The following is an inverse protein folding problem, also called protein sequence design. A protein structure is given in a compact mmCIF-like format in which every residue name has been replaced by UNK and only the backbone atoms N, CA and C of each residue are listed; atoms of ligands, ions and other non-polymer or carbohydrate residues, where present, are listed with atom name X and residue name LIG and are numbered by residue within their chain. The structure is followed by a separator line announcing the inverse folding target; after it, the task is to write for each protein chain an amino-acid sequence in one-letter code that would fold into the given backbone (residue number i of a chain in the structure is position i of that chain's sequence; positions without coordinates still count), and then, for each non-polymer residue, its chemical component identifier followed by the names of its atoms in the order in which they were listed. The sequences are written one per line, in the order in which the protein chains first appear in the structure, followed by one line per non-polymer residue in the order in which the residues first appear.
data_IF_306955553490
#
_entry.id   IF_306955553490
#
_cell.length_a   1.000
_cell.length_b   1.000
_cell.length_c   1.000
_cell.angle_alpha   90.00
_cell.angle_beta   90.00
_cell.angle_gamma   90.00
#
_symmetry.space_group_name_H-M   'P 1'
#
loop_
_entity.id
_entity.type
_entity.pdbx_description
1 polymer ?
#
# COMPACT_ATOMS: atom_id res chain seq x y z
N UNK A 1 -1.06 -36.69 -17.23
CA UNK A 1 -0.40 -35.42 -16.14
C UNK A 1 -1.77 -35.41 -15.06
N UNK A 2 -1.75 -34.74 -14.19
CA UNK A 2 -2.19 -34.55 -12.65
C UNK A 2 -3.28 -33.06 -13.68
N UNK A 3 -4.17 -33.17 -12.80
CA UNK A 3 -4.87 -31.75 -12.82
C UNK A 3 -4.43 -30.56 -12.28
N UNK A 4 -4.32 -29.68 -13.06
CA UNK A 4 -3.89 -28.24 -12.83
C UNK A 4 -4.85 -27.64 -12.37
N UNK A 5 -4.29 -26.72 -11.20
CA UNK A 5 -5.31 -25.98 -11.07
C UNK A 5 -4.54 -24.64 -10.73
N UNK A 6 -4.41 -23.29 -11.57
CA UNK A 6 -3.55 -22.18 -11.58
C UNK A 6 -5.06 -21.04 -11.64
N UNK A 7 -4.29 -20.07 -10.90
CA UNK A 7 -4.68 -18.85 -10.53
C UNK A 7 -3.44 -17.53 -10.55
N UNK A 8 -3.90 -16.20 -11.60
CA UNK A 8 -3.06 -15.28 -11.85
C UNK A 8 -3.99 -14.67 -11.31
N UNK A 9 -3.54 -13.38 -10.19
CA UNK A 9 -3.96 -11.97 -10.00
C UNK A 9 -2.85 -10.86 -9.91
N UNK A 10 -3.33 -9.46 -9.83
CA UNK A 10 -2.78 -8.55 -9.51
C UNK A 10 -3.45 -8.02 -8.33
N UNK A 11 -3.04 -7.21 -7.69
CA UNK A 11 -3.30 -6.29 -6.20
C UNK A 11 -2.63 -5.18 -6.42
N UNK A 12 -3.27 -4.02 -5.99
CA UNK A 12 -2.73 -2.80 -5.68
C UNK A 12 -1.76 -2.21 -4.77
N UNK A 13 -1.09 -1.37 -4.54
CA UNK A 13 -0.56 -0.96 -3.45
C UNK A 13 -2.23 0.05 -3.12
N UNK A 14 -1.47 0.61 -1.52
CA UNK A 14 -2.85 1.82 -0.88
C UNK A 14 -1.42 2.37 -0.17
N UNK A 15 -1.80 3.59 -0.05
CA UNK A 15 -1.18 4.85 0.70
C UNK A 15 -2.28 5.30 2.12
N UNK A 16 -1.80 5.35 2.84
CA UNK A 16 -2.40 5.86 4.09
C UNK A 16 -2.31 7.10 4.25
N UNK A 17 -3.73 7.52 4.65
CA UNK A 17 -4.01 9.39 5.07
C UNK A 17 -3.92 9.05 6.50
N UNK A 18 -4.90 8.45 6.85
CA UNK A 18 -4.65 7.48 8.34
C UNK A 18 -3.91 6.83 8.50
N UNK A 19 -2.92 7.07 9.51
CA UNK A 19 -1.59 5.83 9.81
C UNK A 19 -1.84 4.54 10.73
N UNK A 20 -2.02 3.58 10.41
CA UNK A 20 -1.60 2.54 11.56
C UNK A 20 -0.25 2.62 11.81
N UNK A 21 -0.08 2.69 13.02
CA UNK A 21 1.47 2.47 13.54
C UNK A 21 1.07 1.62 14.98
N UNK A 22 1.05 0.70 15.43
CA UNK A 22 0.96 -0.15 16.57
C UNK A 22 0.00 -1.21 16.66
N UNK A 23 0.72 -2.48 16.83
CA UNK A 23 -0.48 -3.52 17.20
C UNK A 23 -0.78 -3.71 18.58
N UNK A 24 -1.91 -3.73 19.19
CA UNK A 24 -2.25 -4.41 20.33
C UNK A 24 -2.11 -6.27 20.03
N UNK A 25 -2.33 -6.85 19.06
CA UNK A 25 -1.70 -8.13 19.31
C UNK A 25 -1.14 -8.36 17.99
N UNK A 26 -0.04 -8.56 18.03
CA UNK A 26 1.38 -9.15 17.13
C UNK A 26 0.55 -10.55 16.23
N UNK A 27 0.38 -11.63 17.31
CA UNK A 27 0.25 -13.01 16.74
C UNK A 27 -0.94 -12.89 15.64
N UNK A 28 -2.23 -12.00 15.91
CA UNK A 28 -3.56 -11.77 15.11
C UNK A 28 -3.17 -10.49 14.34
N UNK A 29 -2.24 -9.80 14.14
CA UNK A 29 -2.12 -8.82 13.48
C UNK A 29 -3.02 -7.55 13.55
N UNK A 30 -3.60 -7.45 15.29
CA UNK A 30 -4.65 -6.97 15.46
C UNK A 30 -4.14 -4.51 15.59
N UNK A 31 -4.65 -3.67 15.28
CA UNK A 31 -3.95 -2.21 15.70
C UNK A 31 -4.37 -1.84 16.56
N UNK A 32 -3.51 -0.96 17.08
CA UNK A 32 -3.88 0.05 18.12
C UNK A 32 -4.87 0.93 17.63
N UNK A 33 -5.14 1.63 16.16
CA UNK A 33 -5.86 2.13 16.15
C UNK A 33 -6.62 1.74 15.07
N UNK A 34 -7.82 2.42 14.07
CA UNK A 34 -8.33 2.11 12.81
C UNK A 34 -7.23 2.84 11.69
N UNK A 35 -7.34 3.13 10.58
CA UNK A 35 -6.78 3.53 9.69
C UNK A 35 -7.29 3.65 8.35
N UNK A 36 -7.24 4.57 7.51
CA UNK A 36 -7.55 4.97 6.20
C UNK A 36 -6.32 5.08 5.20
N UNK A 37 -6.88 4.55 4.09
CA UNK A 37 -6.01 4.46 2.64
C UNK A 37 -6.72 4.99 1.80
N UNK A 38 -5.39 5.12 0.48
CA UNK A 38 -6.17 5.36 -1.15
C UNK A 38 -5.37 4.63 -1.63
N UNK A 39 -6.25 3.79 -2.22
CA UNK A 39 -5.52 2.74 -3.34
C UNK A 39 -5.40 3.42 -4.08
N UNK A 40 -4.16 2.75 -5.01
CA UNK A 40 -3.52 3.78 -6.21
C UNK A 40 -3.67 2.36 -7.66
N UNK A 41 -3.73 2.73 -8.54
CA UNK A 41 -3.57 2.28 -9.75
C UNK A 41 -3.01 1.45 -10.30
N UNK A 42 -3.42 -0.02 -10.73
CA UNK A 42 -2.50 -1.06 -10.64
C UNK A 42 -2.01 -0.95 -11.86
N UNK A 43 -2.00 -0.02 -13.15
CA UNK A 43 -1.54 0.11 -14.47
C UNK A 43 -0.03 0.92 -14.15
N UNK A 44 -0.02 1.99 -12.97
CA UNK A 44 1.59 2.19 -12.38
C UNK A 44 2.17 1.28 -11.53
N UNK A 45 1.29 0.55 -10.59
CA UNK A 45 2.03 0.22 -9.16
C UNK A 45 1.09 -0.85 -8.96
N UNK A 46 1.54 -2.25 -8.74
CA UNK A 46 0.58 -3.40 -8.54
C UNK A 46 2.11 -4.42 -7.94
N UNK A 47 1.49 -5.74 -7.38
CA UNK A 47 2.10 -6.97 -6.95
C UNK A 47 1.39 -8.09 -8.24
N UNK A 48 1.65 -9.13 -8.58
CA UNK A 48 1.29 -10.10 -9.56
C UNK A 48 2.14 -11.27 -9.06
N UNK A 49 0.75 -11.97 -8.69
CA UNK A 49 1.19 -13.45 -7.89
C UNK A 49 0.68 -14.29 -8.61
N UNK A 50 1.34 -15.35 -9.17
CA UNK A 50 0.50 -16.45 -9.69
C UNK A 50 0.82 -17.90 -8.69
N UNK A 51 -0.54 -18.93 -8.67
CA UNK A 51 -0.31 -19.87 -7.89
C UNK A 51 -1.07 -20.97 -8.43
N UNK A 52 -0.27 -22.11 -8.41
CA UNK A 52 -0.40 -23.63 -9.29
C UNK A 52 -0.44 -24.48 -8.18
N UNK A 53 -1.77 -25.13 -8.07
CA UNK A 53 -1.83 -26.19 -7.75
C UNK A 53 -1.92 -28.13 -8.14
N UNK A 54 -0.99 -28.78 -7.67
CA UNK A 54 -0.79 -30.55 -8.44
C UNK A 54 -0.56 -31.13 -7.28
N UNK A 55 -1.08 -32.38 -7.93
CA UNK A 55 -0.59 -33.66 -6.83
C UNK A 55 0.59 -34.36 -7.34
N UNK A 56 1.31 -33.78 -8.52
CA UNK A 56 2.64 -33.92 -8.77
C UNK A 56 3.61 -32.87 -7.93
N UNK A 57 3.65 -32.08 -7.22
CA UNK A 57 3.84 -31.02 -6.21
C UNK A 57 4.21 -31.98 -4.88
N UNK A 58 5.73 -32.12 -4.28
CA UNK A 58 6.25 -32.76 -3.55
C UNK A 58 6.06 -32.08 -1.90
N UNK A 59 5.97 -30.53 -2.61
CA UNK A 59 6.02 -29.36 -1.39
C UNK A 59 5.46 -28.26 -1.58
N UNK A 60 5.33 -27.34 -0.56
CA UNK A 60 4.75 -26.20 -0.96
C UNK A 60 5.76 -24.95 -1.22
N UNK A 61 6.10 -24.46 -2.41
CA UNK A 61 7.31 -23.73 -2.66
C UNK A 61 6.71 -22.41 -3.08
N UNK A 62 7.59 -20.96 -2.64
CA UNK A 62 7.62 -19.57 -2.81
C UNK A 62 8.38 -18.60 -4.02
N UNK A 63 8.54 -18.33 -4.41
CA UNK A 63 9.63 -17.53 -5.41
C UNK A 63 8.87 -15.88 -5.34
N UNK A 64 9.72 -15.18 -5.00
CA UNK A 64 9.44 -13.18 -4.42
C UNK A 64 10.70 -12.79 -5.94
N UNK A 65 9.70 -12.43 -6.86
CA UNK A 65 11.02 -11.54 -7.77
C UNK A 65 12.51 -12.91 -8.05
N UNK A 66 11.77 -14.17 -8.41
CA UNK A 66 12.67 -14.60 -8.99
C UNK A 66 13.76 -15.79 -7.91
N UNK A 67 13.71 -15.15 -6.61
CA UNK A 67 14.16 -15.72 -5.32
C UNK A 67 13.40 -16.68 -5.18
N UNK A 68 13.99 -17.82 -4.76
CA UNK A 68 13.13 -18.57 -3.72
C UNK A 68 13.11 -18.34 -2.06
N UNK A 69 11.97 -18.87 -1.63
CA UNK A 69 11.94 -18.04 -0.50
C UNK A 69 11.48 -19.25 0.68
N UNK A 70 11.67 -19.36 2.05
CA UNK A 70 11.43 -20.20 3.12
C UNK A 70 9.94 -20.08 3.15
N UNK A 71 9.05 -20.59 3.06
CA UNK A 71 7.83 -20.60 3.51
C UNK A 71 7.52 -21.22 4.96
N UNK A 72 8.26 -22.28 5.82
CA UNK A 72 8.31 -22.42 7.06
C UNK A 72 8.89 -21.43 8.27
N UNK A 73 9.83 -20.56 7.64
CA UNK A 73 10.12 -20.00 8.35
C UNK A 73 9.10 -18.33 8.51
N UNK A 74 8.85 -18.02 7.87
CA UNK A 74 8.05 -16.99 7.76
C UNK A 74 6.45 -17.50 8.02
N UNK A 75 6.07 -16.55 9.75
CA UNK A 75 4.89 -17.52 9.92
C UNK A 75 3.73 -16.49 9.59
N UNK A 76 3.74 -15.44 9.09
CA UNK A 76 2.68 -14.69 8.78
C UNK A 76 2.08 -15.69 6.94
N UNK A 77 3.59 -16.30 5.96
CA UNK A 77 2.61 -16.58 5.06
C UNK A 77 2.31 -17.82 5.56
N UNK A 78 2.62 -18.84 6.62
CA UNK A 78 2.34 -19.80 7.27
C UNK A 78 0.25 -19.73 7.71
N UNK A 79 0.39 -18.73 7.90
CA UNK A 79 -0.92 -18.22 8.70
C UNK A 79 -1.68 -17.90 7.58
N UNK A 80 -1.33 -17.25 6.79
CA UNK A 80 -2.53 -17.01 5.47
C UNK A 80 -2.63 -18.22 4.42
N UNK A 81 -1.61 -19.65 4.69
CA UNK A 81 -1.91 -20.66 3.99
C UNK A 81 -2.65 -21.23 4.41
N UNK A 82 -2.57 -21.57 5.65
CA UNK A 82 -3.33 -22.08 6.82
C UNK A 82 -4.84 -22.12 6.77
N UNK A 83 -4.98 -20.19 7.03
CA UNK A 83 -6.89 -19.75 6.76
C UNK A 83 -6.84 -20.55 5.33
N UNK A 84 -6.47 -20.05 4.47
CA UNK A 84 -7.20 -20.22 3.46
C UNK A 84 -7.52 -21.49 2.88
N UNK A 85 -6.87 -22.51 3.65
CA UNK A 85 -6.60 -24.30 3.13
C UNK A 85 -7.56 -24.06 4.17
N UNK A 86 -7.94 -24.14 5.46
CA UNK A 86 -8.83 -24.17 6.33
C UNK A 86 -10.21 -24.33 5.28
N UNK A 87 -10.29 -22.64 5.27
CA UNK A 87 -12.29 -22.48 4.79
C UNK A 87 -11.98 -23.10 3.22
N UNK A 88 -11.10 -23.67 2.46
CA UNK A 88 -11.13 -24.78 1.26
C UNK A 88 -11.47 -26.05 2.05
N UNK A 89 -10.90 -26.96 2.86
CA UNK A 89 -11.52 -28.23 3.71
C UNK A 89 -12.73 -28.43 4.18
N UNK A 90 -13.18 -26.92 4.48
CA UNK A 90 -14.55 -26.89 5.07
C UNK A 90 -15.69 -26.85 3.98
N UNK A 91 -15.02 -26.38 2.41
CA UNK A 91 -16.29 -26.27 2.21
C UNK A 91 -15.92 -28.06 1.08
N UNK A 92 -14.71 -28.76 0.81
CA UNK A 92 -14.64 -29.50 0.59
C UNK A 92 -15.70 -31.18 1.39
N UNK A 93 -15.29 -30.70 2.64
CA UNK A 93 -16.01 -31.10 3.56
C UNK A 93 -17.50 -31.41 3.36
N UNK A 94 -17.97 -30.16 3.04
CA UNK A 94 -19.47 -30.15 2.92
C UNK A 94 -20.20 -30.53 1.47
N UNK A 95 -18.85 -30.34 0.40
CA UNK A 95 -19.43 -31.07 -0.62
C UNK A 95 -18.36 -31.72 -1.42
N UNK A 96 -18.48 -33.07 -0.97
CA UNK A 96 -17.52 -34.53 -1.32
C UNK A 96 -17.65 -34.02 -3.40
N UNK A 97 -17.99 -33.75 -3.97
CA UNK A 97 -18.01 -33.47 -5.18
C UNK A 97 -16.78 -32.65 -5.51
N UNK A 98 -16.44 -31.40 -4.93
CA UNK A 98 -15.16 -30.78 -5.34
C UNK A 98 -14.40 -31.70 -4.85
N UNK A 99 -13.25 -30.75 -5.96
CA UNK A 99 -11.70 -31.35 -5.78
C UNK A 99 -11.33 -30.72 -4.48
N UNK A 100 -10.44 -32.16 -4.26
CA UNK A 100 -9.76 -31.78 -3.00
C UNK A 100 -8.30 -31.09 -3.20
N UNK A 101 -8.62 -29.91 -3.36
CA UNK A 101 -7.36 -28.55 -3.48
C UNK A 101 -6.73 -28.00 -2.06
N UNK A 102 -7.44 -28.44 -0.82
CA UNK A 102 -7.19 -28.19 0.09
C UNK A 102 -5.51 -29.13 1.20
N UNK A 103 -5.54 -30.23 -0.14
CA UNK A 103 -4.75 -31.18 0.60
C UNK A 103 -3.24 -31.05 -0.63
N UNK A 104 -3.76 -30.20 -1.58
CA UNK A 104 -2.75 -30.40 -2.12
C UNK A 104 -1.55 -29.30 -2.39
N UNK A 105 -0.24 -29.46 -3.13
CA UNK A 105 1.02 -28.69 -2.55
C UNK A 105 0.93 -27.71 -3.77
N UNK A 106 1.74 -26.39 -3.59
CA UNK A 106 1.02 -25.12 -4.23
C UNK A 106 2.08 -24.97 -4.70
N UNK A 107 2.41 -24.41 -5.63
CA UNK A 107 4.13 -23.09 -6.35
C UNK A 107 3.31 -22.04 -6.46
N UNK A 108 4.13 -21.17 -5.66
CA UNK A 108 3.30 -19.62 -5.92
C UNK A 108 4.78 -18.76 -6.36
N UNK A 109 4.80 -18.13 -7.22
CA UNK A 109 5.51 -16.81 -8.04
C UNK A 109 5.06 -15.50 -7.77
N UNK A 110 5.48 -15.05 -7.13
CA UNK A 110 4.69 -13.34 -7.26
C UNK A 110 6.18 -12.09 -7.60
N UNK A 111 5.96 -11.40 -8.03
CA UNK A 111 6.78 -10.10 -8.63
C UNK A 111 5.78 -8.57 -7.83
N UNK A 112 7.13 -7.88 -7.99
CA UNK A 112 6.56 -6.35 -8.46
C UNK A 112 6.48 -6.07 -9.46
N UNK A 113 6.15 -4.68 -10.24
CA UNK A 113 6.71 -3.60 -11.10
C UNK A 113 7.08 -2.67 -10.48
N UNK A 114 7.64 -2.73 -8.96
CA UNK A 114 8.02 -1.44 -8.50
C UNK A 114 9.46 -1.54 -7.40
N UNK A 115 10.30 -1.13 -7.53
CA UNK A 115 11.25 -1.95 -6.06
C UNK A 115 10.98 -2.49 -5.14
N UNK A 116 10.79 -2.85 -4.74
CA UNK A 116 10.86 -4.31 -3.61
C UNK A 116 11.19 -2.91 -1.99
N UNK A 117 12.48 -2.44 -2.52
CA UNK A 117 12.79 -1.83 -1.16
C UNK A 117 12.64 0.28 -1.88
N UNK A 118 11.91 0.72 -2.72
CA UNK A 118 11.07 1.79 -2.50
C UNK A 118 9.99 2.33 -1.59
N UNK A 119 10.11 1.75 -0.30
CA UNK A 119 9.38 2.38 0.79
C UNK A 119 7.85 2.24 0.43
N UNK A 120 7.29 1.91 -1.02
CA UNK A 120 5.73 2.07 -1.57
C UNK A 120 4.99 0.93 -1.31
N UNK A 121 5.39 0.41 0.15
CA UNK A 121 4.36 -0.62 0.85
C UNK A 121 4.26 -2.46 0.37
N UNK A 122 5.38 -2.41 -0.24
CA UNK A 122 5.54 -3.82 -0.90
C UNK A 122 4.80 -4.73 -0.38
N UNK A 123 5.00 -4.78 0.82
CA UNK A 123 4.37 -5.88 2.01
C UNK A 123 2.94 -6.28 1.66
N UNK A 124 2.22 -4.97 1.70
CA UNK A 124 0.70 -4.79 1.50
C UNK A 124 0.26 -4.65 0.57
N UNK A 125 0.42 -4.79 -0.62
CA UNK A 125 0.31 -5.41 -1.92
C UNK A 125 0.28 -7.01 -2.38
N UNK A 126 1.64 -7.35 -1.84
CA UNK A 126 1.98 -8.39 -1.86
C UNK A 126 1.30 -9.89 -1.22
N UNK A 127 0.80 -9.33 0.47
CA UNK A 127 0.39 -9.82 1.31
C UNK A 127 -1.67 -10.40 0.81
N UNK A 128 -1.87 -8.84 0.10
CA UNK A 128 -3.12 -9.12 -0.80
C UNK A 128 -3.16 -10.13 -1.93
N UNK A 129 -1.78 -9.74 -2.95
CA UNK A 129 -2.24 -10.21 -4.31
C UNK A 129 -1.79 -11.93 -3.84
N UNK A 130 -1.37 -12.86 -2.51
CA UNK A 130 -0.80 -13.72 -2.36
C UNK A 130 -2.51 -14.10 -1.88
N UNK A 131 -3.32 -13.80 -0.74
CA UNK A 131 -4.37 -13.69 -0.06
C UNK A 131 -5.28 -13.72 -1.08
N UNK A 132 -5.85 -12.82 -1.81
CA UNK A 132 -6.67 -12.62 -3.14
C UNK A 132 -6.31 -13.90 -4.33
N UNK A 133 -5.61 -14.17 -4.92
CA UNK A 133 -4.96 -15.61 -5.90
C UNK A 133 -5.06 -16.93 -5.44
N UNK A 134 -5.17 -16.61 -3.46
CA UNK A 134 -5.19 -18.11 -2.69
C UNK A 134 -6.86 -18.72 -2.81
N UNK A 135 -7.90 -17.27 -2.60
CA UNK A 135 -9.21 -16.83 -2.69
C UNK A 135 -9.57 -17.90 -3.92
N UNK A 136 -8.84 -16.92 -5.20
CA UNK A 136 -9.17 -17.25 -6.83
C UNK A 136 -9.24 -19.56 -6.97
N UNK A 137 -7.67 -19.53 -6.75
CA UNK A 137 -6.92 -20.81 -6.67
C UNK A 137 -7.94 -21.71 -5.70
N UNK A 138 -8.65 -21.39 -4.75
CA UNK A 138 -9.34 -22.72 -3.86
C UNK A 138 -10.61 -21.84 -3.84
N UNK A 139 -11.32 -21.35 -4.72
CA UNK A 139 -12.71 -20.96 -5.40
C UNK A 139 -13.48 -20.54 -3.95
N UNK A 140 -12.61 -19.21 -2.96
CA UNK A 140 -13.78 -19.09 -1.76
C UNK A 140 -14.83 -18.67 -1.89
N UNK A 141 -15.87 -18.42 -0.94
CA UNK A 141 -16.97 -17.83 -1.34
C UNK A 141 -16.89 -16.59 -0.41
N UNK A 142 -15.83 -15.71 -0.30
CA UNK A 142 -16.03 -14.90 0.81
C UNK A 142 -16.01 -13.71 0.12
N UNK A 143 -16.55 -12.40 0.39
CA UNK A 143 -16.42 -11.12 0.05
C UNK A 143 -14.84 -10.37 0.65
N UNK A 144 -14.70 -9.53 -0.01
CA UNK A 144 -13.33 -8.86 -0.07
C UNK A 144 -13.23 -8.45 1.69
N UNK A 145 -14.42 -8.20 2.48
CA UNK A 145 -14.19 -7.67 3.89
C UNK A 145 -13.97 -9.08 4.51
N UNK A 146 -14.37 -10.11 4.37
CA UNK A 146 -13.81 -11.39 5.40
C UNK A 146 -12.69 -11.92 4.73
N UNK A 147 -11.99 -12.13 3.52
CA UNK A 147 -10.96 -11.89 3.35
C UNK A 147 -9.95 -11.26 3.52
N UNK A 148 -10.18 -9.96 3.80
CA UNK A 148 -9.36 -9.03 4.57
C UNK A 148 -8.67 -9.42 5.64
N UNK A 149 -9.49 -10.18 6.66
CA UNK A 149 -9.41 -10.60 7.76
C UNK A 149 -7.92 -11.65 7.67
N UNK A 150 -8.06 -12.35 6.77
CA UNK A 150 -6.70 -13.15 6.33
C UNK A 150 -5.53 -12.99 5.83
N UNK A 151 -5.71 -11.76 4.90
CA UNK A 151 -4.49 -10.69 4.48
C UNK A 151 -3.88 -9.95 5.26
N UNK A 152 -4.74 -9.32 6.21
CA UNK A 152 -4.74 -8.91 7.68
C UNK A 152 -3.37 -9.56 8.23
N UNK A 153 -3.40 -10.65 8.90
CA UNK A 153 -2.61 -11.85 9.39
C UNK A 153 -1.35 -12.40 8.61
N UNK A 154 -0.86 -11.83 7.11
CA UNK A 154 -0.16 -11.87 6.20
C UNK A 154 0.82 -10.47 6.45
N UNK A 155 0.05 -9.39 6.21
CA UNK A 155 0.51 -7.70 6.51
C UNK A 155 -0.36 -6.97 6.70
N UNK A 156 -0.72 -6.11 8.34
CA UNK A 156 -1.52 -5.40 8.31
C UNK A 156 -2.38 -4.74 7.51
N UNK A 157 -1.61 -3.85 6.87
CA UNK A 157 -1.95 -3.05 5.66
C UNK A 157 -2.44 -3.26 4.45
N UNK A 158 -2.08 -5.16 4.55
CA UNK A 158 -2.13 -5.63 2.98
C UNK A 158 -4.01 -5.95 3.06
N UNK A 159 -4.83 -5.96 4.20
CA UNK A 159 -5.78 -5.61 4.13
C UNK A 159 -7.02 -4.59 3.49
N UNK A 160 -6.60 -3.33 2.86
CA UNK A 160 -7.12 -1.92 2.39
C UNK A 160 -7.12 -2.50 1.25
N UNK A 161 -5.72 -3.56 0.11
CA UNK A 161 -5.28 -3.05 -1.04
C UNK A 161 -6.38 -4.53 -1.38
N UNK A 162 -7.05 -4.76 -0.44
CA UNK A 162 -8.40 -6.14 -1.06
C UNK A 162 -9.43 -5.33 -1.50
N UNK A 163 -9.98 -3.52 -1.63
CA UNK A 163 -10.52 -2.89 -1.68
C UNK A 163 -10.04 -1.66 -3.06
N UNK A 164 -10.66 -1.49 -3.80
CA UNK A 164 -10.35 0.05 -4.49
C UNK A 164 -10.77 1.27 -3.92
N UNK A 165 -10.34 2.29 -4.26
CA UNK A 165 -10.95 3.82 -3.72
C UNK A 165 -10.15 4.24 -2.54
N UNK A 166 -11.23 3.92 -1.38
CA UNK A 166 -11.14 5.02 -0.06
C UNK A 166 -11.31 3.58 0.40
N UNK A 167 -10.24 3.15 1.70
CA UNK A 167 -10.47 1.95 2.44
C UNK A 167 -9.89 2.26 3.80
N UNK A 168 -11.01 1.99 4.69
CA UNK A 168 -10.86 1.56 6.19
C UNK A 168 -10.53 0.46 6.80
N UNK A 169 -9.34 0.20 7.34
CA UNK A 169 -9.08 -0.91 8.37
C UNK A 169 -9.56 -0.41 9.98
N UNK A 170 -10.95 -1.14 9.99
CA UNK A 170 -11.38 -1.07 11.43
C UNK A 170 -10.76 -1.72 12.14
N UNK A 171 -10.17 -1.10 13.35
CA UNK A 171 -9.66 -1.85 14.63
C UNK A 171 -9.68 -3.14 15.03
N UNK A 172 -11.62 -2.97 15.02
CA UNK A 172 -12.14 -4.31 15.76
C UNK A 172 -12.19 -4.14 17.01
N UNK A 173 -12.85 -4.97 17.86
CA UNK A 173 -12.94 -5.15 19.33
C UNK A 173 -12.81 -6.43 19.99
N UNK A 174 -13.20 -7.18 19.62
CA UNK A 174 -12.96 -8.98 19.73
C UNK A 174 -11.57 -9.22 19.82
N UNK A 175 -11.26 -10.16 20.76
CA UNK A 175 -10.30 -10.82 21.03
C UNK A 175 -10.08 -11.68 20.21
N UNK A 176 -10.43 -12.47 19.64
CA UNK A 176 -10.63 -13.35 18.00
C UNK A 176 -10.12 -12.82 16.60
N UNK A 177 -10.44 -11.33 16.51
CA UNK A 177 -9.92 -10.23 15.84
C UNK A 177 -10.90 -10.29 14.58
N UNK A 178 -12.00 -11.36 14.49
CA UNK A 178 -12.90 -11.52 13.47
C UNK A 178 -13.97 -10.60 13.03
N UNK A 179 -13.50 -9.04 13.94
CA UNK A 179 -14.02 -7.29 13.88
C UNK A 179 -12.90 -6.47 13.04
N UNK A 180 -11.71 -6.80 13.08
CA UNK A 180 -10.85 -6.18 12.32
C UNK A 180 -10.79 -6.60 10.89
N UNK A 181 -10.93 -5.28 10.53
CA UNK A 181 -11.89 -5.77 8.76
C UNK A 181 -11.50 -4.84 8.08
N UNK A 182 -11.22 -4.65 6.43
CA UNK A 182 -11.36 -3.76 5.93
C UNK A 182 -12.65 -3.52 5.45
N UNK A 183 -12.81 -2.46 4.92
CA UNK A 183 -14.18 -1.74 4.66
C UNK A 183 -14.24 -0.75 3.52
N UNK A 184 -15.07 -0.55 2.28
CA UNK A 184 -14.76 0.27 1.43
C UNK A 184 -15.46 1.70 2.34
N UNK A 185 -14.59 2.63 2.19
CA UNK A 185 -15.49 3.80 2.28
C UNK A 185 -15.98 4.11 1.24
N UNK A 186 -15.81 4.70 0.20
CA UNK A 186 -15.91 4.80 -1.33
C UNK A 186 -15.11 4.41 -2.56
N UNK A 187 -15.37 4.13 -3.44
CA UNK A 187 -15.26 3.24 -4.50
C UNK A 187 -14.14 4.69 -5.10
N UNK A 188 -13.07 4.17 -6.21
CA UNK A 188 -12.64 4.53 -7.27
C UNK A 188 -13.30 5.72 -7.52
N UNK A 189 -14.55 5.19 -8.27
CA UNK A 189 -15.39 6.17 -9.20
C UNK A 189 -15.59 7.55 -8.12
N UNK A 190 -16.15 7.91 -7.39
CA UNK A 190 -16.35 8.92 -6.35
C UNK A 190 -15.69 9.57 -6.37
N UNK A 191 -14.41 9.75 -6.53
CA UNK A 191 -13.63 10.92 -6.86
C UNK A 191 -12.29 10.53 -7.44
N UNK A 192 -12.95 10.80 -9.00
CA UNK A 192 -11.50 10.86 -9.94
C UNK A 192 -10.95 11.47 -10.12
N UNK A 193 -11.32 13.04 -9.95
CA UNK A 193 -10.12 13.88 -9.76
C UNK A 193 -9.39 13.79 -8.98
N UNK A 194 -9.28 13.11 -7.82
CA UNK A 194 -8.20 12.78 -6.62
C UNK A 194 -6.86 11.97 -7.55
N UNK A 195 -5.68 12.11 -7.49
CA UNK A 195 -4.64 12.34 -8.06
C UNK A 195 -3.19 12.15 -6.78
N UNK A 196 -2.12 11.54 -7.25
CA UNK A 196 -1.26 11.58 -6.55
C UNK A 196 -0.39 11.57 -7.19
N UNK A 197 1.10 12.44 -6.49
CA UNK A 197 2.45 12.34 -7.04
C UNK A 197 3.14 11.76 -6.27
N UNK A 198 4.56 10.41 -6.52
CA UNK A 198 4.93 9.71 -6.02
C UNK A 198 6.46 10.45 -6.08
N UNK A 199 7.28 11.12 -4.74
CA UNK A 199 8.50 11.47 -5.32
C UNK A 199 9.24 10.43 -4.39
N UNK A 200 10.26 9.34 -5.37
CA UNK A 200 11.16 8.32 -4.83
C UNK A 200 12.39 8.83 -4.58
N UNK A 201 12.35 9.15 -3.28
CA UNK A 201 13.73 10.12 -2.09
C UNK A 201 15.12 8.84 -2.24
N UNK A 202 14.47 7.66 -2.26
CA UNK A 202 15.28 7.08 -1.55
C UNK A 202 14.82 5.20 -2.14
N UNK A 203 15.60 4.33 -2.34
CA UNK A 203 14.87 2.76 -2.63
C UNK A 203 16.05 1.69 -1.57
N UNK A 204 16.93 2.79 -0.59
CA UNK A 204 17.90 1.93 0.27
C UNK A 204 16.91 1.59 1.20
N UNK A 205 17.40 -0.03 1.71
CA UNK A 205 16.81 -0.53 2.79
C UNK A 205 16.60 0.21 3.67
N UNK A 206 15.80 0.41 4.61
CA UNK A 206 15.18 0.65 5.79
C UNK A 206 15.74 0.22 7.07
N UNK A 207 16.34 1.33 7.64
CA UNK A 207 17.33 1.05 8.90
C UNK A 207 16.39 0.76 9.80
N UNK A 208 15.02 0.73 10.54
CA UNK A 208 14.11 0.00 11.16
C UNK A 208 13.27 -0.49 10.54
N UNK A 209 12.95 -1.92 10.50
CA UNK A 209 11.38 -2.04 9.90
C UNK A 209 10.33 -1.37 10.41
N UNK A 210 9.06 -1.45 9.94
CA UNK A 210 8.01 -1.02 10.05
C UNK A 210 7.21 -2.04 11.77
N UNK A 211 7.62 -2.94 11.44
CA UNK A 211 7.19 -3.72 12.52
C UNK A 211 7.93 -4.06 13.74
N UNK A 212 9.64 -3.80 13.82
CA UNK A 212 9.65 -3.59 14.80
C UNK A 212 9.85 -2.36 15.34
N UNK A 213 10.00 -1.07 14.76
CA UNK A 213 9.65 0.83 14.72
C UNK A 213 8.02 0.61 15.54
N UNK A 214 7.52 0.04 15.22
CA UNK A 214 5.87 0.11 15.63
C UNK A 214 5.65 0.01 16.97
N UNK A 215 6.29 -1.50 17.02
CA UNK A 215 6.17 -2.35 18.35
C UNK A 215 7.18 -1.35 19.69
N UNK A 216 8.41 -1.16 18.67
CA UNK A 216 9.18 0.08 20.07
C UNK A 216 8.78 1.11 20.49
N UNK A 217 7.64 1.74 19.24
CA UNK A 217 7.19 2.88 19.63
C UNK A 217 5.60 2.77 20.43
N UNK A 218 5.17 1.50 20.89
CA UNK A 218 4.27 1.30 21.31
C UNK A 218 4.59 0.87 23.20
N UNK A 219 6.32 0.22 22.96
CA UNK A 219 6.52 0.41 24.41
C UNK A 219 6.97 1.36 24.86
N UNK A 220 7.45 2.50 23.92
CA UNK A 220 8.45 3.89 24.97
C UNK A 220 7.59 4.96 24.63
N UNK A 221 6.84 4.91 23.48
CA UNK A 221 6.49 6.38 23.34
C UNK A 221 5.36 7.10 24.04
N UNK A 222 5.71 7.74 24.94
CA UNK A 222 4.70 8.54 25.79
C UNK A 222 3.30 9.43 25.22
N UNK A 223 3.47 9.39 23.64
CA UNK A 223 3.17 10.22 23.11
C UNK A 223 1.45 9.43 22.18
N UNK A 224 1.68 8.25 22.22
CA UNK A 224 1.49 7.32 21.24
C UNK A 224 -0.29 6.99 21.66
N UNK A 225 0.03 7.13 22.95
CA UNK A 225 -1.06 6.80 23.98
C UNK A 225 -2.76 7.88 23.62
N UNK A 226 -2.54 8.93 23.74
CA UNK A 226 -3.19 9.85 23.29
C UNK A 226 -3.54 10.24 22.09
N UNK A 227 -2.21 9.48 21.28
CA UNK A 227 -2.53 9.47 19.90
C UNK A 227 -3.59 8.38 19.48
N UNK A 228 -3.69 7.51 19.93
CA UNK A 228 -4.76 6.11 19.66
C UNK A 228 -5.95 6.57 20.22
N UNK A 229 -6.14 6.90 21.39
CA UNK A 229 -7.45 7.34 22.52
C UNK A 229 -8.14 8.51 21.70
N UNK A 230 -7.41 9.69 21.74
CA UNK A 230 -8.01 11.22 21.47
C UNK A 230 -7.87 11.72 19.78
N UNK A 231 -6.93 11.18 19.46
CA UNK A 231 -6.68 11.85 17.91
C UNK A 231 -6.99 10.63 16.85
N UNK A 232 -6.85 9.90 16.98
CA UNK A 232 -7.33 8.86 15.73
C UNK A 232 -8.45 8.61 15.50
N UNK A 233 -9.08 8.00 16.60
CA UNK A 233 -10.67 8.28 16.25
C UNK A 233 -11.39 9.52 15.93
N UNK A 234 -11.50 10.78 16.35
CA UNK A 234 -11.94 11.79 15.71
C UNK A 234 -11.35 12.39 14.51
N UNK A 235 -10.05 11.37 13.96
CA UNK A 235 -9.56 11.57 12.29
C UNK A 235 -9.89 11.40 11.71
N UNK A 236 -10.32 9.53 11.76
CA UNK A 236 -10.98 8.40 11.07
C UNK A 236 -12.35 9.06 10.68
N UNK A 237 -13.28 9.98 11.43
CA UNK A 237 -14.76 10.55 11.47
C UNK A 237 -14.89 11.24 10.66
N UNK A 238 -13.07 12.62 10.77
CA UNK A 238 -13.89 13.55 10.12
C UNK A 238 -12.82 13.55 8.62
N UNK A 239 -11.91 12.16 8.64
CA UNK A 239 -11.96 11.94 6.79
C UNK A 239 -12.69 11.15 6.35
N UNK A 240 -13.35 10.49 6.91
CA UNK A 240 -14.61 9.58 6.49
C UNK A 240 -15.89 10.57 5.69
N UNK A 241 -15.59 11.54 6.85
CA UNK A 241 -17.10 13.10 6.22
C UNK A 241 -16.17 13.66 5.51
N UNK A 242 -14.87 14.03 5.18
CA UNK A 242 -14.59 14.77 3.98
C UNK A 242 -14.54 13.76 2.58
N UNK A 243 -14.12 12.56 2.77
CA UNK A 243 -14.15 12.00 1.62
C UNK A 243 -15.40 11.78 0.74
N UNK A 244 -16.27 11.68 1.55
CA UNK A 244 -18.14 11.59 0.71
C UNK A 244 -18.64 13.00 0.16
N UNK A 245 -17.73 13.92 1.13
CA UNK A 245 -18.48 15.14 0.86
C UNK A 245 -16.98 15.36 0.03
N UNK A 246 -16.36 15.06 -0.84
CA UNK A 246 -14.90 15.62 -1.37
C UNK A 246 -14.58 17.09 -0.84
N UNK A 247 -14.07 16.67 0.19
CA UNK A 247 -14.00 18.09 0.93
C UNK A 247 -12.18 18.25 0.96
N UNK A 248 -11.55 18.44 -0.20
CA UNK A 248 -10.65 18.87 -0.57
C UNK A 248 -9.62 19.55 0.43
N UNK A 249 -9.80 20.53 0.96
CA UNK A 249 -9.10 21.34 1.85
C UNK A 249 -8.85 20.29 3.28
N UNK A 250 -10.15 20.21 3.53
CA UNK A 250 -10.24 18.79 4.66
C UNK A 250 -9.31 17.60 4.77
N UNK A 251 -9.67 17.10 3.61
CA UNK A 251 -9.19 15.70 3.29
C UNK A 251 -7.71 15.95 3.37
N UNK A 252 -6.83 16.85 2.83
CA UNK A 252 -5.72 17.60 2.88
C UNK A 252 -4.74 17.85 3.97
N UNK A 253 -5.54 18.94 5.17
CA UNK A 253 -5.15 19.28 6.34
C UNK A 253 -5.27 17.95 6.89
N UNK A 254 -6.05 17.17 7.32
CA UNK A 254 -5.93 15.60 8.17
C UNK A 254 -4.71 14.71 7.83
N UNK A 255 -4.96 14.82 6.41
CA UNK A 255 -3.36 13.91 5.53
C UNK A 255 -1.89 14.39 5.61
N UNK A 256 -1.96 15.54 6.24
CA UNK A 256 -0.56 16.17 6.37
C UNK A 256 -0.48 16.32 7.66
N UNK A 257 -1.71 16.04 9.07
CA UNK A 257 -1.86 16.57 10.37
C UNK A 257 -1.10 14.65 10.78
N UNK A 258 -1.65 14.29 10.10
CA UNK A 258 -1.82 12.83 10.71
C UNK A 258 -0.50 11.84 9.85
N UNK A 259 0.00 12.23 8.77
CA UNK A 259 1.53 12.26 8.86
C UNK A 259 2.93 12.60 9.85
N UNK A 260 2.42 14.13 10.08
CA UNK A 260 3.03 14.77 10.68
C UNK A 260 3.54 14.13 12.03
N UNK A 261 2.15 13.49 12.66
CA UNK A 261 2.11 13.02 14.14
C UNK A 261 2.54 11.70 14.09
N UNK A 262 2.09 10.71 13.12
CA UNK A 262 3.20 9.22 12.67
C UNK A 262 4.47 9.61 12.75
N UNK A 263 4.91 10.91 12.45
CA UNK A 263 6.56 10.91 12.24
C UNK A 263 7.12 11.65 13.67
N UNK A 264 5.93 12.15 14.82
CA UNK A 264 6.06 12.49 15.99
C UNK A 264 6.02 11.73 16.83
N UNK A 265 5.32 10.57 17.21
CA UNK A 265 5.68 9.50 17.51
C UNK A 265 6.40 8.80 17.31
N UNK A 266 7.39 8.55 16.24
CA UNK A 266 8.21 8.07 15.72
C UNK A 266 9.97 8.83 16.59
N UNK A 267 8.93 9.84 16.41
CA UNK A 267 10.23 10.76 16.95
C UNK A 267 10.51 10.53 18.66
N UNK A 268 9.46 10.40 19.05
CA UNK A 268 9.12 10.19 20.72
C UNK A 268 9.65 9.04 21.54
N UNK A 269 9.54 7.59 20.07
CA UNK A 269 10.06 6.48 20.64
C UNK A 269 11.27 6.39 21.23
N UNK A 270 11.91 5.72 21.97
CA UNK A 270 13.22 5.39 22.43
C UNK A 270 13.93 4.02 22.02
N UNK A 271 14.99 4.19 21.44
CA UNK A 271 15.77 5.19 20.49
C UNK A 271 14.66 5.73 19.80
N UNK A 272 15.26 7.35 18.92
CA UNK A 272 14.08 7.82 18.33
C UNK A 272 13.89 6.95 16.69
N UNK A 273 12.99 7.15 16.17
CA UNK A 273 12.91 6.58 14.95
C UNK A 273 13.29 7.76 13.52
N UNK A 274 14.06 7.65 12.89
CA UNK A 274 14.00 8.81 11.87
C UNK A 274 13.54 7.97 10.39
N UNK A 275 12.19 8.45 9.76
CA UNK A 275 12.14 8.25 8.12
C UNK A 275 12.68 9.14 7.03
N UNK A 276 11.68 10.37 8.05
CA UNK A 276 12.13 11.26 7.02
C UNK A 276 13.44 12.12 7.23
N UNK A 277 14.25 12.24 5.73
CA UNK A 277 14.83 13.12 5.66
C UNK A 277 14.88 14.44 5.34
N UNK A 278 15.87 15.39 5.10
CA UNK A 278 16.14 16.56 4.57
C UNK A 278 15.56 16.78 3.48
N UNK A 279 15.48 15.37 2.81
CA UNK A 279 14.51 16.08 1.45
C UNK A 279 13.06 16.15 1.64
N UNK A 280 12.53 15.00 2.51
CA UNK A 280 11.16 15.21 2.97
C UNK A 280 10.81 16.05 3.66
N UNK A 281 11.86 16.74 4.16
CA UNK A 281 11.62 18.07 4.86
C UNK A 281 11.28 19.51 3.93
N UNK A 282 11.67 19.40 2.58
CA UNK A 282 12.17 20.20 2.01
C UNK A 282 10.48 20.10 0.92
N UNK A 283 10.25 18.65 0.94
CA UNK A 283 8.87 18.73 -0.17
C UNK A 283 7.84 19.43 0.82
N UNK A 284 7.82 19.10 2.42
CA UNK A 284 6.93 19.62 3.18
C UNK A 284 6.90 20.89 2.68
N UNK A 285 8.07 21.75 3.29
CA UNK A 285 8.05 23.18 2.62
C UNK A 285 7.65 23.53 1.68
N UNK A 286 7.93 22.84 0.71
CA UNK A 286 7.11 23.24 -0.90
C UNK A 286 5.92 23.11 -0.75
N UNK A 287 4.95 22.06 -0.32
CA UNK A 287 3.75 22.00 -0.19
C UNK A 287 3.01 22.66 0.48
N UNK A 288 3.88 23.03 2.08
CA UNK A 288 2.98 23.79 2.34
C UNK A 288 3.22 25.85 2.33
N UNK A 289 3.86 26.42 1.00
CA UNK A 289 4.08 27.03 0.68
C UNK A 289 3.19 27.23 -0.43
N UNK A 290 3.34 26.11 -1.07
CA UNK A 290 2.48 25.85 -2.71
C UNK A 290 1.06 25.80 -1.98
N UNK A 291 0.53 25.78 -0.49
CA UNK A 291 -0.60 25.71 -0.07
C UNK A 291 -1.10 27.44 0.32
N UNK A 292 -0.59 28.39 0.30
CA UNK A 292 -0.28 29.46 1.54
C UNK A 292 -1.48 30.46 1.07
N UNK A 293 -2.01 30.32 -0.23
CA UNK A 293 -3.16 31.13 -0.99
C UNK A 293 -4.46 29.83 -1.02
N UNK A 294 -4.21 29.02 -0.27
CA UNK A 294 -5.49 28.23 -0.72
C UNK A 294 -4.93 26.79 -0.49
N UNK A 295 -5.43 25.36 0.46
CA UNK A 295 -5.12 24.98 0.03
C UNK A 295 -5.02 23.59 -1.38
N UNK A 296 -4.08 23.37 -1.67
CA UNK A 296 -3.98 23.02 -3.37
C UNK A 296 -3.52 21.32 -3.39
N UNK A 297 -2.83 21.19 -2.46
CA UNK A 297 -1.90 19.96 -2.52
C UNK A 297 -1.71 19.02 -1.23
N UNK A 298 -1.24 17.90 -0.42
CA UNK A 298 -1.59 17.10 0.76
C UNK A 298 -0.26 16.42 0.67
N UNK A 299 0.98 16.45 1.40
CA UNK A 299 1.65 15.51 1.40
C UNK A 299 1.35 14.36 2.33
N UNK A 300 2.13 13.07 2.36
CA UNK A 300 1.82 11.96 3.59
C UNK A 300 3.21 11.50 3.27
N UNK A 301 3.18 10.95 4.46
CA UNK A 301 5.29 9.74 4.19
C UNK A 301 4.80 8.38 5.58
N UNK A 302 4.76 7.51 4.53
CA UNK A 302 5.28 6.35 5.82
C UNK A 302 6.38 6.00 6.07
N UNK A 303 6.32 5.27 6.54
CA UNK A 303 7.90 4.70 7.09
C UNK A 303 9.05 4.54 6.20
N UNK A 304 9.21 6.05 5.75
CA UNK A 304 10.53 5.98 5.58
C UNK A 304 10.69 7.19 4.07
N UNK A 305 11.67 8.23 3.15
CA UNK A 305 11.90 9.63 3.07
C UNK A 305 10.49 9.74 1.92
N UNK A 306 9.73 9.09 1.16
CA UNK A 306 9.34 9.22 -0.15
C UNK A 306 7.93 9.73 0.20
N UNK A 307 8.17 10.82 -0.44
CA UNK A 307 6.76 11.61 -0.45
C UNK A 307 5.40 10.99 -1.25
N UNK A 308 4.56 11.36 -0.93
CA UNK A 308 2.87 10.86 -1.73
C UNK A 308 2.49 12.02 -1.76
N UNK A 309 1.67 13.14 -2.34
CA UNK A 309 1.36 14.43 -2.57
C UNK A 309 -0.22 14.14 -3.24
N UNK A 310 -1.10 14.58 -2.61
CA UNK A 310 -2.65 14.08 -3.43
C UNK A 310 -2.78 15.49 -3.54
N UNK A 311 -3.52 15.36 -4.78
CA UNK A 311 -4.43 16.90 -5.50
C UNK A 311 -5.42 16.82 -6.16
N UNK A 312 -6.70 17.49 -6.31
CA UNK A 312 -7.02 17.51 -7.51
C UNK A 312 -6.15 17.90 -9.11
N UNK A 313 -6.46 16.87 -10.42
CA UNK A 313 -6.40 16.70 -11.02
C UNK A 313 -5.83 18.04 -11.54
N UNK A 314 -6.87 18.96 -11.64
CA UNK A 314 -6.53 20.65 -12.36
C UNK A 314 -4.91 21.62 -11.53
N UNK A 315 -4.38 20.32 -10.30
CA UNK A 315 -2.82 21.02 -9.80
C UNK A 315 -1.75 20.51 -10.12
N UNK A 316 -2.06 19.49 -10.68
CA UNK A 316 -1.12 18.29 -11.18
C UNK A 316 -0.15 18.73 -12.00
N UNK A 317 -0.11 19.36 -12.97
CA UNK A 317 0.90 19.99 -13.88
C UNK A 317 1.45 21.09 -12.92
N UNK A 318 1.18 21.66 -12.13
CA UNK A 318 1.64 22.98 -11.45
C UNK A 318 2.43 22.71 -10.54
N UNK A 319 2.03 21.49 -10.20
CA UNK A 319 2.88 20.70 -8.85
C UNK A 319 4.06 19.77 -9.16
N UNK A 320 3.50 19.55 -10.50
CA UNK A 320 5.19 19.12 -11.06
C UNK A 320 5.91 19.72 -11.73
N UNK A 321 5.82 20.53 -12.37
CA UNK A 321 6.62 22.09 -12.36
C UNK A 321 7.21 22.55 -11.37
N UNK A 322 6.77 22.77 -10.02
CA UNK A 322 7.77 23.42 -9.08
C UNK A 322 8.39 21.84 -8.27
N UNK A 323 7.68 20.87 -8.90
CA UNK A 323 8.83 19.80 -8.24
C UNK A 323 10.16 19.36 -9.01
N UNK A 324 9.70 19.86 -10.34
CA UNK A 324 11.14 19.79 -11.39
C UNK A 324 11.95 21.04 -11.24
N UNK A 325 11.02 22.02 -10.60
CA UNK A 325 12.34 22.46 -10.67
C UNK A 325 13.10 23.12 -9.05
N UNK A 326 12.63 22.33 -7.82
CA UNK A 326 13.53 21.81 -7.10
C UNK A 326 14.11 20.83 -6.80
N UNK A 327 13.82 19.92 -7.74
CA UNK A 327 14.23 18.33 -7.66
C UNK A 327 14.88 18.23 -8.96
N UNK A 328 15.76 18.64 -9.88
CA UNK A 328 16.02 18.95 -11.30
C UNK A 328 16.84 17.13 -11.46
N UNK A 329 16.26 16.85 -12.87
CA UNK A 329 16.77 15.59 -13.33
C UNK A 329 16.17 14.14 -12.59
N UNK A 330 15.44 13.92 -11.62
CA UNK A 330 14.53 13.11 -11.52
C UNK A 330 13.77 12.69 -12.85
N UNK A 331 13.49 11.57 -12.94
CA UNK A 331 13.22 10.41 -13.90
C UNK A 331 11.66 10.84 -13.59
N UNK A 332 10.45 10.98 -15.03
CA UNK A 332 9.24 11.26 -14.84
C UNK A 332 8.19 10.14 -15.51
N UNK A 333 7.22 9.41 -14.89
CA UNK A 333 6.72 8.52 -15.52
C UNK A 333 5.45 9.44 -16.11
N UNK A 334 5.30 9.93 -17.49
CA UNK A 334 3.99 10.44 -17.86
C UNK A 334 2.83 9.60 -18.27
N UNK A 335 2.93 8.75 -17.77
CA UNK A 335 1.61 7.44 -18.12
C UNK A 335 0.45 7.89 -17.85
N UNK A 336 -0.48 9.54 -17.53
CA UNK A 336 -1.21 9.98 -17.68
C UNK A 336 -1.74 11.49 -18.26
N UNK A 337 -0.23 11.24 -19.10
CA UNK A 337 0.05 12.13 -20.60
C UNK A 337 -0.08 13.59 -19.83
N UNK A 338 0.44 13.73 -18.06
CA UNK A 338 0.36 15.09 -17.75
C UNK A 338 1.26 16.40 -18.60
N UNK A 339 2.22 16.23 -18.78
CA UNK A 339 2.94 16.88 -19.42
C UNK A 339 2.79 17.10 -21.07
N UNK A 340 2.35 15.90 -22.11
CA UNK A 340 1.56 16.16 -22.94
C UNK A 340 0.49 16.86 -23.30
N UNK A 341 -0.55 17.13 -22.32
CA UNK A 341 -1.83 17.61 -22.15
C UNK A 341 -1.31 19.24 -21.98
N UNK A 342 -0.16 19.15 -21.04
CA UNK A 342 0.09 20.34 -20.12
C UNK A 342 1.51 21.64 -20.74
N UNK A 343 1.58 21.35 -21.74
CA UNK A 343 3.13 21.60 -21.91
C UNK A 343 3.70 23.22 -21.13
N UNK A 344 2.78 23.87 -21.72
CA UNK A 344 3.08 25.61 -21.25
C UNK A 344 2.76 25.49 -19.83
N UNK A 345 2.00 24.86 -18.51
CA UNK A 345 2.02 24.98 -17.53
C UNK A 345 2.94 24.46 -16.74
N UNK A 346 3.44 23.04 -17.37
CA UNK A 346 4.94 22.28 -16.76
C UNK A 346 5.80 23.32 -17.12
N UNK A 347 6.44 23.81 -17.83
CA UNK A 347 7.03 25.18 -18.52
C UNK A 347 6.92 26.30 -17.59
N UNK A 348 6.35 26.92 -16.78
CA UNK A 348 5.83 28.07 -16.48
C UNK A 348 6.86 28.09 -14.96
N UNK A 349 7.56 27.17 -14.56
CA UNK A 349 8.36 26.94 -13.54
C UNK A 349 7.18 27.29 -12.07
N UNK A 350 8.02 28.11 -10.93
CA UNK A 350 7.32 28.39 -10.01
C UNK A 350 6.40 29.61 -10.32
N UNK A 351 5.34 29.27 -9.04
CA UNK A 351 4.04 29.99 -9.57
C UNK A 351 4.02 31.75 -9.42
N UNK A 352 3.60 32.72 -9.67
CA UNK A 352 4.74 33.72 -9.60
C UNK A 352 4.21 34.65 -8.00
N UNK A 353 3.56 34.02 -7.09
CA UNK A 353 3.34 34.47 -5.42
C UNK A 353 4.18 33.74 -4.36
N UNK A 354 5.18 32.06 -5.35
CA UNK A 354 5.51 31.50 -4.86
C UNK A 354 7.14 31.82 -4.03
N UNK A 355 7.45 31.51 -2.71
CA UNK A 355 8.90 31.84 -2.23
C UNK A 355 9.54 31.13 -2.22
N UNK A 356 10.34 31.27 -3.50
CA UNK A 356 11.18 30.60 -3.85
C UNK A 356 12.52 30.40 -2.85
N UNK A 357 12.80 31.05 -1.85
CA UNK A 357 13.75 30.41 -0.79
C UNK A 357 13.48 29.54 0.38
N UNK A 358 12.51 29.31 0.51
CA UNK A 358 12.15 28.15 1.57
C UNK A 358 12.46 26.74 1.26
N UNK A 359 13.21 26.52 0.21
CA UNK A 359 14.27 24.96 0.24
C UNK A 359 15.47 25.42 -0.86
N UNK A 360 16.69 25.23 -0.69
CA UNK A 360 17.69 24.68 -1.87
C UNK A 360 16.92 23.96 -3.08
N UNK A 361 17.57 24.87 -4.21
CA UNK A 361 17.28 23.54 -5.41
C UNK A 361 18.47 22.56 -5.04
N UNK A 362 18.14 20.92 -5.26
CA UNK A 362 18.89 20.11 -5.10
C UNK A 362 19.54 19.51 -6.13
N UNK A 363 20.48 19.24 -5.62
CA UNK A 363 21.82 18.23 -6.98
C UNK A 363 20.76 17.13 -7.94
N UNK A 364 20.85 16.81 -8.64
CA UNK A 364 20.31 16.00 -9.45
C UNK A 364 20.42 14.72 -9.06
N UNK A 365 19.08 13.41 -8.95
CA UNK A 365 19.21 12.39 -8.15
C UNK A 365 18.71 12.55 -6.49
N UNK A 366 18.28 13.76 -6.00
CA UNK A 366 18.29 14.01 -4.62
C UNK A 366 16.55 13.36 -4.34
N UNK A 367 15.53 13.54 -5.61
CA UNK A 367 14.46 12.61 -5.89
C UNK A 367 15.23 11.87 -7.46
N UNK A 368 15.04 10.29 -7.07
CA UNK A 368 15.40 9.82 -8.32
C UNK A 368 14.16 9.71 -9.30
N UNK A 369 12.77 9.36 -8.90
CA UNK A 369 11.87 9.46 -9.73
C UNK A 369 10.90 9.71 -9.35
N UNK A 370 10.07 10.26 -10.01
CA UNK A 370 8.38 11.35 -9.87
C UNK A 370 7.32 9.81 -10.54
N UNK A 371 6.44 9.44 -9.94
CA UNK A 371 5.49 8.76 -10.29
C UNK A 371 3.85 9.30 -10.32
N UNK A 372 3.46 9.85 -11.43
CA UNK A 372 1.67 9.90 -11.18
C UNK A 372 1.09 9.02 -11.89
N UNK A 373 -0.02 8.51 -10.30
CA UNK A 373 -0.75 8.00 -10.09
C UNK A 373 -2.20 8.58 -10.08
N UNK A 374 -3.39 7.60 -9.78
CA UNK A 374 -4.40 8.40 -9.52
C UNK A 374 -5.43 6.88 -8.46
N UNK A 375 -6.72 7.29 -8.16
CA UNK A 375 -7.22 6.44 -7.50
C UNK A 375 -7.80 5.55 -8.11
N UNK A 376 -7.70 3.63 -7.45
CA UNK A 376 -8.33 2.78 -9.00
C UNK A 376 -8.69 1.55 -7.97
N UNK A 377 -9.30 0.76 -8.78
CA UNK A 377 -10.09 -0.61 -8.49
C UNK A 377 -9.11 -1.11 -7.25
N UNK A 378 -10.15 -2.43 -6.73
CA UNK A 378 -9.32 -3.57 -6.29
C UNK A 378 -8.65 -4.70 -6.88
N UNK A 379 -8.04 -5.56 -6.27
CA UNK A 379 -7.30 -6.70 -7.19
C UNK A 379 -8.21 -7.38 -8.22
N UNK A 380 -7.62 -8.12 -9.36
CA UNK A 380 -7.66 -8.53 -10.50
C UNK A 380 -7.50 -9.44 -10.89
N UNK A 381 -8.04 -10.42 -11.22
CA UNK A 381 -8.08 -11.58 -12.25
C UNK A 381 -7.48 -11.66 -13.34
N UNK A 382 -6.64 -12.41 -13.42
CA UNK A 382 -6.05 -12.20 -14.86
C UNK A 382 -5.93 -13.71 -15.58
N UNK A 383 -5.91 -13.54 -16.79
CA UNK A 383 -6.00 -15.17 -17.67
C UNK A 383 -4.59 -15.19 -17.45
N UNK A 384 -4.27 -16.69 -16.39
CA UNK A 384 -3.18 -17.10 -16.16
C UNK A 384 -2.54 -17.53 -17.47
N UNK A 385 -2.92 -18.07 -18.53
CA UNK A 385 -2.30 -18.88 -19.93
C UNK A 385 -1.59 -17.73 -20.36
N UNK A 386 -1.42 -16.24 -20.77
CA UNK A 386 -1.32 -14.84 -21.19
C UNK A 386 -0.35 -14.61 -19.75
N UNK A 387 -0.79 -14.38 -18.76
CA UNK A 387 -0.03 -13.67 -17.78
C UNK A 387 0.45 -13.93 -16.75
N UNK A 388 0.24 -15.59 -16.70
CA UNK A 388 0.67 -15.95 -15.77
C UNK A 388 2.60 -16.11 -15.72
N UNK A 389 3.18 -16.42 -13.88
CA UNK A 389 4.42 -16.33 -13.83
C UNK A 389 4.72 -17.98 -13.73
N UNK A 390 4.29 -18.70 -13.94
CA UNK A 390 4.57 -20.00 -13.81
C UNK A 390 4.64 -20.51 -14.93
N UNK A 391 5.78 -21.82 -15.34
CA UNK A 391 5.91 -22.55 -16.58
C UNK A 391 5.14 -23.88 -16.58
N UNK A 392 5.13 -24.67 -17.49
CA UNK A 392 4.40 -25.47 -18.15
C UNK A 392 4.57 -26.82 -16.51
N UNK A 393 5.58 -26.78 -16.50
CA UNK A 393 6.30 -27.63 -14.62
C UNK A 393 6.17 -26.73 -13.45
N UNK A 394 5.08 -25.67 -13.37
CA UNK A 394 4.86 -25.20 -12.37
C UNK A 394 6.17 -24.29 -11.99
N UNK A 395 7.14 -23.93 -12.27
CA UNK A 395 8.47 -23.17 -12.16
C UNK A 395 8.12 -21.83 -12.19
N UNK A 396 8.83 -20.96 -11.89
CA UNK A 396 8.91 -19.62 -12.17
C UNK A 396 9.63 -19.32 -14.12
N UNK A 397 9.04 -18.99 -14.58
CA UNK A 397 9.09 -18.56 -16.19
C UNK A 397 10.92 -17.25 -16.01
N UNK A 398 11.16 -16.83 -14.89
CA UNK A 398 11.99 -15.68 -14.86
C UNK A 398 12.67 -16.14 -13.26
N UNK A 399 13.87 -16.49 -13.00
CA UNK A 399 14.81 -16.66 -12.15
C UNK A 399 15.11 -15.85 -12.12
N UNK A 400 15.88 -15.37 -10.65
CA UNK A 400 17.28 -14.07 -10.92
C UNK A 400 18.22 -14.67 -10.60
#
# INVERSE_FOLDING_TARGET
MAAIFEATCTAPVNIAVVKYWGKRDTSLILPTNSSLSVTLSQDQLHSKTSIRASADFSSDRLWLNGHEESIEKNKRLVACLRETRALRASLEAENASLPKLSGLKIHICSENNFPTAAGLASSASGYACLVYTLSKLFELPLNASDLSVVARQGSGSACRSLFGGFVAWEMGEKADGSDSRAVQIAPETHWPDLQAMICVVSDEKKGTSSTEGMQLTVKTSALLQHRIKEVVPKRMDDMIAAIHAKDFPKFAELTMQDSNQFHAVCLDTYPPIFYMNDISRAIIRIITEYNKDGVKAAYTFDAGPNAVIYAPKENMAEIYSILSHYFPGAAFDDSLDLVKENPQRVAAGLPQNFDARISPVFTQGAVKQILHTKADDGPRTLDSAQHGLLNAEGLPKRLA
#
